data_IF_170831906687
#
_entry.id   IF_170831906687
#
_cell.length_a   1.000
_cell.length_b   1.000
_cell.length_c   1.000
_cell.angle_alpha   90.00
_cell.angle_beta   90.00
_cell.angle_gamma   90.00
#
_symmetry.space_group_name_H-M   'P 1'
#
loop_
_entity.id
_entity.type
_entity.pdbx_description
1 polymer ?
#
# COMPACT_ATOMS: atom_id res chain seq x y z
N UNK A 1 -10.43 0.01 -8.59
CA UNK A 1 -9.72 1.28 -8.26
C UNK A 1 -9.69 2.64 -8.61
N UNK A 2 -10.08 3.47 -7.79
CA UNK A 2 -10.22 5.07 -9.06
C UNK A 2 -8.78 5.51 -8.65
N UNK A 3 -8.52 5.68 -9.52
CA UNK A 3 -6.93 6.36 -10.22
C UNK A 3 -6.95 7.74 -10.20
N UNK A 4 -7.97 8.17 -10.07
CA UNK A 4 -8.16 9.90 -9.82
C UNK A 4 -7.18 10.97 -9.98
N UNK A 5 -6.95 10.26 -8.60
CA UNK A 5 -6.30 11.39 -7.66
C UNK A 5 -4.72 10.86 -8.00
N UNK A 6 -3.96 9.97 -8.07
CA UNK A 6 -2.89 9.70 -8.84
C UNK A 6 -2.62 10.14 -10.23
N UNK A 7 -3.36 10.04 -10.89
CA UNK A 7 -3.25 10.61 -12.21
C UNK A 7 -3.35 12.34 -11.84
N UNK A 8 -4.26 12.73 -11.25
CA UNK A 8 -3.75 13.80 -10.83
C UNK A 8 -2.50 14.67 -10.47
N UNK A 9 -2.12 13.71 -9.81
CA UNK A 9 -0.12 13.57 -9.52
C UNK A 9 0.47 13.41 -10.35
N UNK A 10 -0.07 13.03 -11.49
CA UNK A 10 0.64 13.30 -12.97
C UNK A 10 1.59 12.03 -13.12
N UNK A 11 0.61 10.70 -12.59
CA UNK A 11 0.57 8.83 -12.81
C UNK A 11 0.51 8.87 -14.22
N UNK A 12 0.85 8.13 -15.38
CA UNK A 12 2.24 7.87 -14.86
C UNK A 12 3.11 7.96 -15.34
N UNK A 13 3.21 9.16 -15.94
CA UNK A 13 4.72 10.73 -16.30
C UNK A 13 5.56 10.39 -14.91
N UNK A 14 4.94 10.62 -14.05
CA UNK A 14 5.66 10.54 -12.54
C UNK A 14 5.58 9.13 -11.98
N UNK A 15 6.49 9.10 -10.90
CA UNK A 15 6.23 8.06 -10.37
C UNK A 15 5.75 8.45 -9.31
N UNK A 16 4.70 7.59 -8.69
CA UNK A 16 3.49 7.84 -7.47
C UNK A 16 3.58 6.80 -6.60
N UNK A 17 3.85 7.51 -5.37
CA UNK A 17 4.30 6.92 -4.49
C UNK A 17 3.11 6.64 -3.42
N UNK A 18 2.41 5.34 -3.05
CA UNK A 18 1.07 5.39 -1.96
C UNK A 18 2.05 5.33 -0.43
N UNK A 19 1.19 6.17 0.63
CA UNK A 19 1.92 5.67 1.96
C UNK A 19 0.31 6.04 2.51
N UNK A 20 1.10 4.98 3.76
CA UNK A 20 0.11 4.43 4.50
C UNK A 20 0.47 4.05 6.04
N UNK A 21 -0.14 4.02 6.97
CA UNK A 21 0.64 3.42 8.70
C UNK A 21 -0.46 2.37 9.19
N UNK A 22 -0.19 1.94 9.69
CA UNK A 22 -1.10 0.91 11.26
C UNK A 22 0.08 0.76 12.36
N UNK A 23 -1.38 0.24 13.31
CA UNK A 23 -0.65 0.50 14.92
C UNK A 23 -0.80 1.72 15.16
N UNK A 24 -1.30 2.77 14.45
CA UNK A 24 -1.45 4.59 15.37
C UNK A 24 -2.44 4.48 17.02
N UNK A 25 -3.46 3.53 17.07
CA UNK A 25 -4.50 3.49 17.64
C UNK A 25 -4.35 2.22 18.93
N UNK A 26 -3.55 1.50 18.81
CA UNK A 26 -3.26 0.21 20.16
C UNK A 26 -2.63 1.05 20.94
N UNK A 27 -2.51 0.00 22.27
CA UNK A 27 -2.01 0.63 23.50
C UNK A 27 -0.67 0.17 23.68
N UNK A 28 -0.22 -1.09 22.41
CA UNK A 28 0.82 -1.72 22.57
C UNK A 28 1.38 -2.34 21.27
N UNK A 29 2.65 -1.92 21.29
CA UNK A 29 3.23 -2.19 19.63
C UNK A 29 3.77 -1.03 18.69
N UNK A 30 4.34 -1.14 18.09
CA UNK A 30 5.02 -0.25 16.91
C UNK A 30 3.74 0.32 16.26
N UNK A 31 4.07 1.79 15.64
CA UNK A 31 3.60 2.12 14.19
C UNK A 31 4.44 1.67 13.59
N UNK A 32 3.65 1.26 12.28
CA UNK A 32 3.96 0.77 11.28
C UNK A 32 3.72 1.50 9.78
N UNK A 33 4.78 2.51 9.12
CA UNK A 33 3.94 2.71 7.70
C UNK A 33 4.63 2.23 6.60
N UNK A 34 4.02 1.85 5.20
CA UNK A 34 4.20 1.67 4.54
C UNK A 34 4.12 2.72 3.17
N UNK A 35 5.58 2.51 2.12
CA UNK A 35 5.71 3.39 1.02
C UNK A 35 6.07 2.38 0.02
N UNK A 36 4.79 2.35 -1.25
CA UNK A 36 4.68 1.62 -2.12
C UNK A 36 4.44 2.18 -3.65
N UNK A 37 5.22 1.92 -4.65
CA UNK A 37 4.85 2.57 -5.98
C UNK A 37 4.20 2.04 -6.80
N UNK A 38 3.15 2.72 -7.30
CA UNK A 38 2.07 2.64 -8.05
C UNK A 38 2.76 1.61 -9.72
N UNK A 39 3.22 0.87 -10.23
CA UNK A 39 3.19 0.76 -10.98
C UNK A 39 2.63 1.39 -12.49
N UNK A 40 2.60 1.42 -13.76
CA UNK A 40 1.64 1.98 -14.89
C UNK A 40 0.52 0.45 -15.06
N UNK A 41 1.76 -0.60 -15.13
CA UNK A 41 0.68 -1.94 -15.63
C UNK A 41 0.37 -2.56 -14.08
N UNK A 42 0.07 -1.67 -13.62
CA UNK A 42 -1.04 -2.86 -12.61
C UNK A 42 -1.78 -3.41 -12.43
N UNK A 43 -2.68 -3.16 -13.39
CA UNK A 43 -3.78 -4.11 -13.91
C UNK A 43 -3.90 -5.31 -14.28
N UNK A 44 -2.58 -5.47 -15.06
CA UNK A 44 -1.92 -7.13 -15.85
C UNK A 44 -0.74 -7.46 -14.73
N UNK A 45 -0.60 -6.92 -13.64
CA UNK A 45 -0.11 -7.32 -12.43
C UNK A 45 -1.17 -8.15 -11.19
N UNK A 46 -2.13 -8.07 -11.82
CA UNK A 46 -3.17 -8.55 -10.77
C UNK A 46 -3.25 -8.02 -9.72
N UNK A 47 -3.18 -6.26 -9.80
CA UNK A 47 -3.24 -5.99 -8.45
C UNK A 47 -4.61 -4.75 -8.43
N UNK A 48 -5.82 -5.81 -9.14
CA UNK A 48 -7.16 -4.84 -9.81
C UNK A 48 -7.99 -5.49 -8.32
N UNK A 49 -8.39 -4.47 -7.50
CA UNK A 49 -9.50 -4.66 -7.05
C UNK A 49 -8.61 -3.87 -5.29
N UNK A 50 -7.46 -3.43 -5.90
CA UNK A 50 -6.49 -2.79 -4.50
C UNK A 50 -7.39 -1.43 -4.07
N UNK A 51 -8.15 -1.54 -3.45
CA UNK A 51 -9.58 -0.55 -3.11
C UNK A 51 -9.73 -1.21 -1.60
N UNK A 52 -9.74 0.33 -0.65
CA UNK A 52 -9.86 0.19 0.90
C UNK A 52 -10.06 -1.58 1.35
N UNK A 53 -9.04 -1.85 2.08
CA UNK A 53 -8.51 -3.31 2.67
C UNK A 53 -9.80 -3.81 3.74
N UNK A 54 -10.62 -2.36 4.25
CA UNK A 54 -11.86 -2.78 5.21
C UNK A 54 -13.10 -4.10 4.17
N UNK A 55 -12.90 -3.88 2.84
CA UNK A 55 -14.13 -4.83 2.55
C UNK A 55 -13.64 -5.80 1.42
N UNK A 56 -12.26 -6.37 1.78
CA UNK A 56 -11.67 -7.22 1.36
C UNK A 56 -11.61 -8.15 2.31
N UNK A 57 -11.80 -9.75 1.95
CA UNK A 57 -11.65 -11.23 2.78
C UNK A 57 -9.94 -11.38 3.03
N UNK A 58 -9.53 -11.86 4.11
CA UNK A 58 -8.64 -12.01 4.39
C UNK A 58 -7.61 -12.83 3.41
N UNK A 59 -7.89 -13.71 2.62
CA UNK A 59 -7.22 -14.32 1.24
C UNK A 59 -7.08 -13.55 0.72
N UNK A 60 -7.92 -12.44 0.07
CA UNK A 60 -8.07 -11.39 -0.86
C UNK A 60 -6.27 -10.95 -0.66
N UNK A 61 -6.88 -9.96 0.99
CA UNK A 61 -5.51 -9.69 1.14
C UNK A 61 -4.23 -10.31 1.11
N UNK A 62 -4.34 -11.59 1.90
CA UNK A 62 -3.15 -12.44 1.75
C UNK A 62 -2.56 -12.38 -0.01
N UNK A 63 -3.67 -12.48 -0.52
CA UNK A 63 -3.17 -12.78 -2.49
C UNK A 63 -2.36 -11.47 -2.66
N UNK A 64 -3.40 -10.23 -2.54
CA UNK A 64 -2.45 -8.86 -3.09
C UNK A 64 -1.27 -8.59 -2.17
N UNK A 65 -1.33 -9.17 -0.88
CA UNK A 65 -0.30 -8.36 -0.09
C UNK A 65 1.02 -8.88 -1.12
N UNK A 66 1.61 -10.37 -1.18
CA UNK A 66 2.41 -11.00 -1.66
C UNK A 66 2.30 -9.94 -3.11
N UNK A 67 1.43 -9.75 -3.62
CA UNK A 67 2.00 -9.50 -4.93
C UNK A 67 2.76 -7.52 -4.57
N UNK A 68 1.97 -7.21 -4.09
CA UNK A 68 2.52 -6.20 -3.72
C UNK A 68 3.95 -5.78 -2.95
N UNK A 69 4.48 -6.68 -2.57
CA UNK A 69 5.44 -7.15 -1.88
C UNK A 69 6.76 -7.32 -3.04
N UNK A 70 6.11 -7.49 -4.22
CA UNK A 70 7.10 -7.64 -5.09
C UNK A 70 7.36 -6.38 -5.88
N UNK A 71 6.76 -5.18 -5.89
CA UNK A 71 6.77 -4.19 -6.33
C UNK A 71 7.90 -3.02 -5.09
N UNK A 72 8.27 -2.05 -5.82
CA UNK A 72 9.58 -1.53 -5.21
C UNK A 72 8.63 -1.12 -4.15
N UNK A 73 8.86 -0.65 -2.61
CA UNK A 73 8.49 -0.50 -1.53
C UNK A 73 9.43 -0.04 -0.42
N UNK A 74 9.02 0.14 0.64
CA UNK A 74 9.95 0.65 1.74
C UNK A 74 9.00 0.13 2.73
N UNK A 75 9.73 0.21 3.99
CA UNK A 75 8.66 0.16 5.53
C UNK A 75 9.58 0.87 6.72
N UNK A 76 8.90 1.30 7.16
CA UNK A 76 9.17 2.56 8.13
C UNK A 76 8.78 1.73 9.54
N UNK A 77 9.58 1.42 10.79
CA UNK A 77 8.96 1.11 11.95
C UNK A 77 9.31 2.05 13.15
N UNK A 78 8.60 2.06 14.03
CA UNK A 78 8.71 3.39 14.61
C UNK A 78 8.49 2.76 16.18
N UNK A 79 9.23 2.28 16.90
CA UNK A 79 8.81 1.93 18.55
C UNK A 79 9.35 2.86 19.79
N UNK A 80 8.99 2.66 20.73
CA UNK A 80 9.04 3.26 21.71
C UNK A 80 10.35 2.62 22.53
N UNK A 81 11.52 3.81 22.19
CA UNK A 81 12.57 2.59 22.98
C UNK A 81 12.50 3.32 24.61
N UNK A 82 12.91 2.41 25.25
CA UNK A 82 13.33 2.27 27.02
C UNK A 82 14.62 3.11 27.15
#
# INVERSE_FOLDING_TARGET
>A
MDIAAETARGWPEKRVVGVDEAGRGPWAGPVVAAAVYLPSDYEARGLVGLNDSKKLSEKKREALFELICTLPHGIGIAEVAE
#
